data_IF_549686231074
#
_entry.id   IF_549686231074
#
_cell.length_a   1.000
_cell.length_b   1.000
_cell.length_c   1.000
_cell.angle_alpha   90.00
_cell.angle_beta   90.00
_cell.angle_gamma   90.00
#
_symmetry.space_group_name_H-M   'P 1'
#
loop_
_entity.id
_entity.type
_entity.pdbx_description
1 polymer ?
#
# COMPACT_ATOMS: atom_id res chain seq x y z
N UNK A 1 -42.19 -26.02 -15.30
CA UNK A 1 -40.75 -25.63 -16.40
C UNK A 1 -40.33 -24.52 -16.04
N UNK A 2 -41.00 -23.29 -15.88
CA UNK A 2 -40.75 -21.99 -16.08
C UNK A 2 -40.11 -21.54 -14.82
N UNK A 3 -39.91 -22.39 -13.85
CA UNK A 3 -39.57 -21.46 -12.62
C UNK A 3 -38.21 -21.80 -12.54
N UNK A 4 -37.36 -22.38 -13.08
CA UNK A 4 -36.04 -22.37 -13.49
C UNK A 4 -35.29 -21.56 -14.35
N UNK A 5 -35.58 -20.25 -14.61
CA UNK A 5 -35.32 -19.37 -15.71
C UNK A 5 -35.02 -18.12 -15.03
N UNK A 6 -35.31 -17.81 -13.69
CA UNK A 6 -34.78 -16.96 -13.36
C UNK A 6 -33.76 -16.43 -11.86
N UNK A 7 -33.52 -17.93 -11.86
CA UNK A 7 -31.62 -17.89 -10.97
C UNK A 7 -30.66 -16.98 -11.34
N UNK A 8 -30.61 -16.14 -11.01
CA UNK A 8 -29.54 -15.01 -11.07
C UNK A 8 -28.34 -16.09 -10.86
N UNK A 9 -27.67 -16.30 -11.94
CA UNK A 9 -26.18 -16.99 -11.74
C UNK A 9 -25.67 -16.44 -10.52
N UNK A 10 -25.02 -17.26 -9.86
CA UNK A 10 -24.09 -16.70 -8.38
C UNK A 10 -22.94 -15.45 -9.33
N UNK A 11 -22.72 -14.85 -8.49
CA UNK A 11 -21.49 -13.78 -8.55
C UNK A 11 -20.70 -14.19 -8.74
N UNK A 12 -19.84 -14.54 -9.99
CA UNK A 12 -18.36 -15.30 -10.02
C UNK A 12 -17.80 -14.39 -9.06
N UNK A 13 -17.30 -15.04 -8.36
CA UNK A 13 -16.08 -14.27 -7.32
C UNK A 13 -15.02 -13.47 -8.17
N UNK A 14 -15.01 -12.55 -8.45
CA UNK A 14 -13.79 -11.60 -9.01
C UNK A 14 -12.89 -10.93 -8.02
N UNK A 15 -11.63 -12.13 -8.48
CA UNK A 15 -10.32 -12.25 -7.56
C UNK A 15 -9.61 -10.91 -8.73
N UNK A 16 -8.63 -9.88 -7.24
CA UNK A 16 -8.00 -8.67 -7.75
C UNK A 16 -6.97 -9.20 -8.15
N UNK A 17 -6.53 -9.39 -9.00
CA UNK A 17 -5.14 -10.02 -9.68
C UNK A 17 -4.25 -8.61 -9.21
N UNK A 18 -3.66 -8.31 -8.91
CA UNK A 18 -2.16 -7.18 -8.63
C UNK A 18 -0.67 -8.21 -9.37
N UNK A 19 -0.79 -7.63 -10.44
CA UNK A 19 0.25 -7.61 -11.01
C UNK A 19 1.41 -6.10 -11.08
N UNK A 20 2.37 -5.82 -10.38
CA UNK A 20 3.36 -5.38 -10.42
C UNK A 20 4.54 -5.23 -11.49
N UNK A 21 5.03 -4.13 -12.50
CA UNK A 21 6.24 -3.86 -13.25
C UNK A 21 6.80 -4.05 -12.62
N UNK A 22 8.18 -4.55 -12.61
CA UNK A 22 9.73 -4.32 -12.21
C UNK A 22 10.27 -3.22 -12.79
N UNK A 23 10.86 -1.87 -11.98
CA UNK A 23 11.47 -1.17 -13.11
C UNK A 23 12.49 -1.96 -12.54
N UNK A 24 13.46 -0.98 -13.54
CA UNK A 24 14.94 -1.25 -13.37
C UNK A 24 15.80 -1.35 -12.06
N UNK A 25 15.91 -1.93 -11.25
CA UNK A 25 16.39 -1.89 -10.20
C UNK A 25 18.10 -1.50 -10.03
N UNK A 26 18.54 -0.43 -9.42
CA UNK A 26 20.07 -0.30 -9.37
C UNK A 26 20.54 -1.42 -8.31
N UNK A 27 22.10 -1.36 -8.09
CA UNK A 27 22.47 -2.24 -7.29
C UNK A 27 21.92 -2.34 -6.11
N UNK A 28 22.20 -1.29 -5.76
CA UNK A 28 21.60 -0.81 -4.05
C UNK A 28 20.03 -0.85 -3.69
N UNK A 29 19.31 -1.72 -3.14
CA UNK A 29 18.19 -1.90 -2.64
C UNK A 29 17.60 -1.15 -0.95
N UNK A 30 17.31 -1.72 -0.21
CA UNK A 30 17.23 -1.10 1.03
C UNK A 30 18.06 -1.88 1.65
N UNK A 31 19.24 -1.27 2.56
CA UNK A 31 20.05 -1.37 3.31
C UNK A 31 19.91 -0.81 4.47
N UNK A 32 19.48 -1.52 5.68
CA UNK A 32 19.68 -1.30 6.92
C UNK A 32 20.87 -1.55 7.93
N UNK A 33 21.56 -0.54 8.76
CA UNK A 33 22.85 -0.89 8.78
C UNK A 33 22.94 -0.54 10.30
N UNK A 34 23.31 -1.00 11.54
CA UNK A 34 23.17 -0.66 13.33
C UNK A 34 22.14 -0.22 13.86
N UNK A 35 20.62 -0.37 13.15
CA UNK A 35 19.35 -0.07 13.65
C UNK A 35 19.35 0.11 14.85
N UNK A 36 19.06 0.89 15.72
CA UNK A 36 18.59 0.80 17.14
C UNK A 36 17.63 1.86 17.24
N UNK A 37 16.91 1.48 18.12
CA UNK A 37 15.33 2.48 18.66
C UNK A 37 15.04 1.99 19.79
N UNK A 38 14.56 3.03 20.96
CA UNK A 38 14.34 3.28 21.93
C UNK A 38 13.11 3.92 22.36
N UNK A 39 12.12 3.49 23.27
CA UNK A 39 11.37 4.35 23.81
C UNK A 39 11.30 4.53 25.05
N UNK A 40 11.81 5.27 26.09
CA UNK A 40 12.16 5.62 27.05
C UNK A 40 12.94 4.55 27.69
N UNK A 41 12.78 4.00 28.73
CA UNK A 41 13.47 2.91 29.19
C UNK A 41 13.49 1.45 28.22
N UNK A 42 12.36 1.07 27.21
CA UNK A 42 12.64 0.25 27.06
C UNK A 42 12.70 0.26 25.02
N UNK A 43 13.94 -0.59 24.93
CA UNK A 43 14.57 -1.33 23.71
C UNK A 43 13.66 -1.71 22.93
N UNK A 44 13.35 -1.46 21.79
CA UNK A 44 12.62 -2.17 20.91
C UNK A 44 13.31 -3.04 19.90
N UNK A 45 14.47 -1.86 19.30
CA UNK A 45 15.18 -2.48 18.02
C UNK A 45 16.64 -2.30 18.74
N UNK A 46 17.35 -3.38 18.75
CA UNK A 46 19.00 -3.59 19.09
C UNK A 46 19.93 -4.01 18.03
N UNK A 47 20.71 -2.71 17.79
CA UNK A 47 21.52 -3.66 16.56
C UNK A 47 21.24 -4.18 15.26
N UNK A 48 20.32 -3.67 14.48
CA UNK A 48 19.89 -4.34 13.49
C UNK A 48 20.35 -4.05 12.28
N UNK A 49 20.81 -5.15 11.73
CA UNK A 49 21.15 -5.13 10.08
C UNK A 49 20.42 -5.57 8.89
N UNK A 50 20.33 -5.41 7.98
CA UNK A 50 19.38 -5.92 7.20
C UNK A 50 19.65 -5.50 5.49
N UNK A 51 19.93 -6.67 4.78
CA UNK A 51 20.23 -5.75 3.36
C UNK A 51 18.91 -6.59 2.37
N UNK A 52 17.33 -5.76 2.04
CA UNK A 52 16.75 -6.58 0.80
C UNK A 52 17.27 -6.54 -0.03
N UNK A 53 16.85 -7.77 -0.77
CA UNK A 53 17.28 -8.08 -2.00
C UNK A 53 16.02 -7.60 -3.15
N UNK A 54 16.50 -7.42 -4.36
CA UNK A 54 15.23 -7.90 -5.43
C UNK A 54 14.41 -9.22 -5.43
N UNK A 55 12.64 -8.65 -5.49
CA UNK A 55 12.11 -9.82 -5.40
C UNK A 55 11.84 -10.85 -3.97
N UNK A 56 13.00 -10.31 -2.91
CA UNK A 56 12.70 -10.66 -1.57
C UNK A 56 11.07 -10.40 -1.00
N UNK A 57 10.75 -11.43 -0.08
CA UNK A 57 9.41 -11.48 0.46
C UNK A 57 9.19 -11.74 1.75
N UNK A 58 9.36 -10.81 3.04
CA UNK A 58 9.80 -11.17 3.91
C UNK A 58 8.73 -10.49 5.01
N UNK A 59 8.23 -11.44 6.20
CA UNK A 59 7.87 -11.22 6.69
C UNK A 59 8.42 -11.18 8.25
N UNK A 60 7.73 -10.33 8.91
CA UNK A 60 8.43 -10.11 10.89
C UNK A 60 7.09 -10.60 11.59
N UNK A 61 7.81 -11.87 12.39
CA UNK A 61 6.59 -12.14 12.64
C UNK A 61 7.29 -11.80 14.81
N UNK A 62 6.33 -11.81 15.97
CA UNK A 62 6.40 -11.42 17.00
C UNK A 62 5.52 -11.02 17.59
N UNK A 63 5.53 -11.01 19.11
CA UNK A 63 4.66 -10.68 20.13
C UNK A 63 4.18 -9.02 19.77
N UNK A 64 3.13 -9.07 20.07
CA UNK A 64 2.59 -7.34 19.88
C UNK A 64 2.95 -6.63 20.95
N UNK A 65 3.71 -5.14 20.06
CA UNK A 65 4.71 -4.54 20.76
C UNK A 65 6.24 -4.61 20.57
N UNK A 66 6.44 -5.52 19.76
CA UNK A 66 7.78 -6.14 19.88
C UNK A 66 8.66 -4.98 18.55
N UNK A 67 8.41 -3.94 18.09
CA UNK A 67 8.93 -2.93 17.51
C UNK A 67 8.61 -2.97 15.88
N UNK A 68 7.59 -4.04 15.47
CA UNK A 68 7.75 -5.02 13.64
C UNK A 68 7.20 -3.26 13.45
N UNK A 69 5.88 -2.46 13.37
CA UNK A 69 5.60 -1.17 13.14
C UNK A 69 6.30 -0.45 12.77
N UNK A 70 7.34 -0.51 14.28
CA UNK A 70 8.26 0.78 14.42
C UNK A 70 9.42 0.46 13.46
N UNK A 71 9.99 -0.75 12.91
CA UNK A 71 10.76 -0.82 11.96
C UNK A 71 9.92 -0.55 10.45
N UNK A 72 9.12 -0.86 10.15
CA UNK A 72 8.55 -0.37 9.12
C UNK A 72 8.15 0.99 8.80
N UNK A 73 7.92 1.49 9.63
CA UNK A 73 8.00 3.03 9.82
C UNK A 73 9.63 3.69 9.68
N UNK A 74 10.57 3.26 10.51
CA UNK A 74 11.99 2.93 9.83
C UNK A 74 12.52 3.51 8.79
N UNK A 75 12.09 1.93 8.09
CA UNK A 75 12.58 2.03 6.97
C UNK A 75 11.91 2.73 5.96
N UNK A 76 10.50 3.64 6.06
CA UNK A 76 9.80 4.35 5.30
C UNK A 76 9.98 5.91 5.78
N UNK A 77 10.99 5.51 6.88
CA UNK A 77 11.21 7.22 6.86
C UNK A 77 10.72 7.98 7.83
N UNK A 78 9.69 7.51 8.15
CA UNK A 78 8.15 8.39 8.97
C UNK A 78 8.89 8.54 10.33
N UNK A 79 10.40 7.64 10.93
CA UNK A 79 10.27 7.66 12.30
C UNK A 79 12.11 7.99 12.06
N UNK A 80 12.75 8.35 12.89
CA UNK A 80 14.52 8.06 12.40
C UNK A 80 14.88 6.81 13.52
N UNK A 81 15.80 6.53 13.24
CA UNK A 81 16.32 5.31 14.10
C UNK A 81 17.35 6.67 15.19
N UNK A 82 17.22 5.95 16.49
CA UNK A 82 17.72 6.65 17.78
C UNK A 82 19.84 6.30 16.94
N UNK A 83 20.04 5.34 16.87
CA UNK A 83 21.42 4.95 15.82
C UNK A 83 21.49 4.04 14.63
N UNK A 84 22.10 3.92 13.74
CA UNK A 84 22.57 3.32 12.87
C UNK A 84 21.70 4.07 11.11
N UNK A 85 21.58 3.47 10.00
CA UNK A 85 21.37 4.77 8.77
C UNK A 85 20.62 3.61 7.97
N UNK A 86 19.83 4.14 7.50
CA UNK A 86 18.97 3.24 6.49
C UNK A 86 19.25 3.78 5.27
N UNK A 87 19.79 3.23 4.00
CA UNK A 87 19.84 3.75 2.92
C UNK A 87 19.22 2.86 2.00
N UNK A 88 18.73 4.10 1.10
CA UNK A 88 16.92 3.91 0.36
C UNK A 88 18.04 3.89 -1.36
N UNK A 89 18.12 2.78 -1.93
CA UNK A 89 18.59 2.97 -3.53
C UNK A 89 17.88 3.94 -4.59
N UNK A 90 18.32 4.76 -5.27
CA UNK A 90 17.94 6.12 -5.57
C UNK A 90 16.32 5.57 -6.82
N UNK A 91 16.80 4.84 -7.22
CA UNK A 91 15.93 4.08 -7.61
C UNK A 91 14.38 3.41 -7.15
N UNK A 92 14.72 2.84 -5.98
CA UNK A 92 13.07 3.06 -5.04
C UNK A 92 12.46 3.60 -4.58
N UNK A 93 10.96 2.95 -5.20
CA UNK A 93 9.97 4.01 -4.46
C UNK A 93 9.07 2.96 -3.14
N UNK A 94 8.90 3.57 -2.33
CA UNK A 94 8.47 2.66 -1.25
C UNK A 94 7.05 3.08 -1.12
N UNK A 95 5.94 2.03 -1.41
CA UNK A 95 4.85 2.16 -1.07
C UNK A 95 4.42 1.15 0.40
N UNK A 96 3.84 2.20 1.14
CA UNK A 96 3.73 1.70 2.25
C UNK A 96 1.90 1.57 2.66
N UNK A 97 1.53 0.83 2.79
CA UNK A 97 0.21 0.19 3.43
C UNK A 97 -0.09 -0.45 4.87
N UNK A 98 -0.80 0.42 5.24
CA UNK A 98 -1.81 0.70 6.77
C UNK A 98 -2.74 -0.29 6.83
N UNK A 99 -3.02 -0.03 8.06
CA UNK A 99 -4.34 -1.77 8.02
C UNK A 99 -5.14 0.04 8.24
N UNK A 100 -4.62 1.23 9.04
CA UNK A 100 -5.83 2.28 9.36
C UNK A 100 -4.95 3.34 8.20
N UNK A 101 -6.59 3.70 7.73
CA UNK A 101 -6.39 5.12 7.15
C UNK A 101 -6.64 6.50 8.17
N UNK A 102 -4.65 6.97 7.69
CA UNK A 102 -4.65 8.13 8.52
C UNK A 102 -5.53 9.03 8.21
N UNK A 103 -6.34 9.68 8.87
CA UNK A 103 -7.39 10.94 8.47
C UNK A 103 -6.37 12.29 8.47
N UNK A 104 -5.11 12.51 8.83
CA UNK A 104 -4.35 13.67 8.54
C UNK A 104 -4.05 14.11 7.43
N UNK A 105 -3.95 15.25 7.32
CA UNK A 105 -3.57 16.22 5.97
C UNK A 105 -2.40 15.91 5.60
N UNK A 106 -1.64 16.12 6.73
CA UNK A 106 -0.16 15.66 6.57
C UNK A 106 0.40 14.12 6.81
N UNK A 107 -0.42 12.99 6.41
CA UNK A 107 0.05 12.03 6.43
C UNK A 107 0.19 11.91 5.07
N UNK A 108 0.44 12.68 3.79
CA UNK A 108 0.84 12.75 2.55
C UNK A 108 -0.09 12.09 1.71
N UNK A 109 0.45 10.86 0.75
CA UNK A 109 -0.02 9.75 0.02
C UNK A 109 -1.41 9.06 0.73
N UNK A 110 -1.07 9.39 1.69
CA UNK A 110 -1.86 8.25 2.83
C UNK A 110 -3.35 8.86 3.40
N UNK A 111 -3.20 10.21 2.54
CA UNK A 111 -4.41 10.82 3.05
C UNK A 111 -5.37 10.98 1.64
N UNK A 112 -6.74 10.59 2.70
CA UNK A 112 -8.10 10.78 1.46
C UNK A 112 -8.65 11.83 1.32
N UNK A 113 -8.58 12.75 1.00
CA UNK A 113 -9.57 14.02 0.86
C UNK A 113 -11.31 13.16 0.85
N UNK A 114 -11.44 13.45 1.75
CA UNK A 114 -13.25 12.92 1.83
C UNK A 114 -14.14 13.30 0.99
N UNK A 115 -13.66 14.80 0.05
CA UNK A 115 -14.63 15.56 -0.80
C UNK A 115 -14.56 15.46 -1.96
N UNK A 116 -13.71 14.35 -2.56
CA UNK A 116 -13.13 13.59 -3.84
C UNK A 116 -14.17 13.16 -4.37
N UNK A 117 -14.10 12.68 -5.52
CA UNK A 117 -14.55 11.27 -6.17
C UNK A 117 -13.14 9.87 -6.11
N UNK A 118 -13.58 9.07 -6.14
CA UNK A 118 -12.73 7.83 -6.06
C UNK A 118 -12.36 7.91 -7.40
N UNK A 119 -12.68 8.68 -8.46
CA UNK A 119 -12.01 8.88 -9.36
C UNK A 119 -10.68 9.75 -9.87
N UNK A 120 -11.20 10.61 -9.17
CA UNK A 120 -10.02 11.71 -9.04
C UNK A 120 -9.05 11.99 -8.10
N UNK A 121 -8.81 10.82 -7.22
CA UNK A 121 -8.22 10.71 -6.12
C UNK A 121 -6.90 9.72 -7.01
N UNK A 122 -7.46 9.03 -7.48
CA UNK A 122 -6.20 7.68 -8.23
C UNK A 122 -5.87 8.89 -9.75
N UNK A 123 -6.59 9.58 -9.88
CA UNK A 123 -6.16 10.39 -10.97
C UNK A 123 -5.39 11.79 -10.70
N UNK A 124 -4.91 12.27 -9.56
CA UNK A 124 -4.23 12.77 -8.74
C UNK A 124 -2.50 12.33 -8.92
N UNK A 125 -2.90 10.64 -8.85
CA UNK A 125 -1.47 10.18 -8.44
C UNK A 125 -1.28 9.28 -9.66
N UNK A 126 -2.57 9.01 -10.63
CA UNK A 126 -1.37 8.63 -11.88
C UNK A 126 -2.94 8.33 -12.68
N UNK A 127 -3.16 9.27 -13.98
CA UNK A 127 -4.02 9.01 -14.96
C UNK A 127 -3.63 7.49 -15.83
N UNK A 128 -2.92 7.47 -15.91
CA UNK A 128 -2.22 5.94 -16.49
C UNK A 128 -1.10 5.40 -16.00
N UNK A 129 -1.59 3.95 -15.48
CA UNK A 129 -0.82 2.91 -15.13
C UNK A 129 0.09 2.49 -15.83
N UNK A 130 1.23 1.99 -16.11
CA UNK A 130 1.99 0.83 -17.00
C UNK A 130 1.60 -0.54 -15.94
N UNK A 131 1.01 -1.06 -16.62
CA UNK A 131 1.03 -2.92 -16.11
C UNK A 131 2.10 -3.45 -17.46
N UNK A 132 2.33 -4.64 -17.57
CA UNK A 132 2.96 -5.51 -17.91
C UNK A 132 2.11 -6.28 -19.09
N UNK A 133 0.75 -5.42 -19.18
CA UNK A 133 -0.25 -6.37 -20.54
C UNK A 133 -0.26 -4.49 -21.20
N UNK A 134 0.37 -3.22 -20.82
CA UNK A 134 0.24 -1.92 -21.36
C UNK A 134 -0.20 -0.73 -20.67
N UNK A 135 -0.59 0.21 -21.25
CA UNK A 135 -1.13 1.26 -20.38
C UNK A 135 -2.73 1.04 -19.38
N UNK A 136 -2.72 0.90 -18.49
CA UNK A 136 -4.22 0.86 -17.61
C UNK A 136 -4.34 2.38 -17.35
N UNK A 137 -5.94 2.78 -17.81
CA UNK A 137 -6.67 4.34 -17.18
C UNK A 137 -6.63 4.25 -16.08
N UNK A 138 -7.03 4.81 -15.28
CA UNK A 138 -6.98 4.92 -13.76
C UNK A 138 -8.69 4.47 -13.79
N UNK A 139 -9.41 4.57 -14.38
CA UNK A 139 -11.16 3.69 -14.66
C UNK A 139 -11.09 2.50 -14.49
N UNK A 140 -9.92 1.77 -15.78
CA UNK A 140 -9.65 0.67 -15.50
C UNK A 140 -9.00 -0.11 -14.68
N UNK A 141 -7.92 0.26 -14.27
CA UNK A 141 -7.53 -0.03 -13.01
C UNK A 141 -8.31 -0.41 -11.69
N UNK A 142 -9.50 1.19 -11.53
CA UNK A 142 -10.65 0.76 -10.53
C UNK A 142 -11.34 -0.16 -10.53
N UNK A 143 -11.67 -0.53 -11.90
CA UNK A 143 -12.85 -1.51 -12.36
C UNK A 143 -12.11 -3.05 -11.69
N UNK A 144 -10.48 -3.21 -11.93
CA UNK A 144 -9.61 -4.45 -11.32
C UNK A 144 -10.15 -4.32 -10.27
N UNK A 145 -9.95 -3.16 -9.06
CA UNK A 145 -10.13 -3.15 -8.10
C UNK A 145 -11.56 -3.61 -7.23
N UNK A 146 -12.47 -3.70 -8.11
CA UNK A 146 -13.68 -3.74 -7.41
C UNK A 146 -14.44 -2.30 -7.17
N UNK A 147 -14.33 -1.82 -8.15
CA UNK A 147 -15.19 0.01 -7.98
C UNK A 147 -15.96 -0.37 -9.78
N UNK A 148 -17.41 -0.35 -9.76
CA UNK A 148 -18.15 -0.44 -10.73
C UNK A 148 -18.03 0.95 -11.55
N UNK A 149 -18.05 1.44 -12.37
CA UNK A 149 -18.33 2.99 -13.02
C UNK A 149 -19.46 4.15 -12.14
N UNK A 150 -20.31 3.08 -11.42
CA UNK A 150 -21.00 3.87 -10.96
C UNK A 150 -20.55 4.64 -9.31
N UNK A 151 -19.60 3.63 -8.59
CA UNK A 151 -18.67 3.73 -7.53
C UNK A 151 -17.62 4.75 -7.97
N UNK A 152 -16.79 4.99 -8.89
CA UNK A 152 -16.12 5.54 -9.45
C UNK A 152 -16.22 7.21 -8.89
N UNK A 153 -17.45 7.86 -9.35
CA UNK A 153 -17.80 8.95 -9.45
C UNK A 153 -18.63 9.08 -7.88
N UNK A 154 -18.59 8.51 -7.30
CA UNK A 154 -18.80 8.71 -5.79
C UNK A 154 -17.96 9.28 -4.82
N UNK A 155 -18.36 10.16 -3.83
CA UNK A 155 -17.03 10.78 -2.98
C UNK A 155 -16.52 9.72 -2.07
N UNK A 156 -15.58 10.06 -1.80
CA UNK A 156 -15.14 8.93 -0.71
C UNK A 156 -15.39 9.41 0.47
N UNK A 157 -16.25 9.90 0.86
CA UNK A 157 -16.69 9.80 2.48
C UNK A 157 -17.72 8.95 2.94
N UNK A 158 -18.74 8.87 1.32
CA UNK A 158 -19.35 7.45 0.94
C UNK A 158 -19.26 5.96 1.43
N UNK A 159 -17.53 5.93 1.40
CA UNK A 159 -16.70 4.82 1.11
C UNK A 159 -16.68 4.06 2.38
N UNK A 160 -17.05 2.69 2.69
CA UNK A 160 -16.99 1.65 3.59
C UNK A 160 -15.51 1.60 4.22
N UNK A 161 -15.11 1.18 5.30
CA UNK A 161 -13.33 1.23 5.89
C UNK A 161 -13.21 0.20 4.75
N UNK A 162 -13.56 -0.50 4.52
CA UNK A 162 -13.22 -1.41 3.51
C UNK A 162 -12.71 -1.35 2.40
N UNK A 163 -13.42 -0.44 1.63
CA UNK A 163 -13.99 0.17 0.15
C UNK A 163 -12.30 1.23 0.53
N UNK A 164 -12.27 2.22 1.62
CA UNK A 164 -11.47 2.94 1.31
C UNK A 164 -9.75 2.32 1.70
N UNK A 165 -9.96 1.25 2.11
CA UNK A 165 -8.54 0.59 2.66
C UNK A 165 -8.19 -0.09 1.39
N UNK A 166 -9.08 -0.82 -0.06
CA UNK A 166 -8.71 -1.24 -1.39
C UNK A 166 -8.76 -0.13 -2.20
N UNK A 167 -9.17 0.90 -2.15
CA UNK A 167 -8.70 2.29 -2.79
C UNK A 167 -7.10 2.77 -2.61
N UNK A 168 -6.63 2.92 -1.65
CA UNK A 168 -5.23 2.60 -0.96
C UNK A 168 -3.91 1.64 -1.25
N UNK A 169 -5.09 0.59 -1.89
CA UNK A 169 -4.14 -0.54 -2.53
C UNK A 169 -3.34 -0.13 -3.50
#
# INVERSE_FOLDING_TARGET
YEALRDQKKPDVDKKIEIGSVSSRMGKTTVELSHITKTYGDHVLISDFSYIFLKNDRIGFVGKNGCGKTTLMKIIDGRILPDAGEVTIGQTIKIGYYTQEIEQDENAGIAYMDPKLRVIDYIKNTAEYVRTEDGLVSASAMLDQFLFPPEEQYGLIEKLSGGEKRRLNL
#
